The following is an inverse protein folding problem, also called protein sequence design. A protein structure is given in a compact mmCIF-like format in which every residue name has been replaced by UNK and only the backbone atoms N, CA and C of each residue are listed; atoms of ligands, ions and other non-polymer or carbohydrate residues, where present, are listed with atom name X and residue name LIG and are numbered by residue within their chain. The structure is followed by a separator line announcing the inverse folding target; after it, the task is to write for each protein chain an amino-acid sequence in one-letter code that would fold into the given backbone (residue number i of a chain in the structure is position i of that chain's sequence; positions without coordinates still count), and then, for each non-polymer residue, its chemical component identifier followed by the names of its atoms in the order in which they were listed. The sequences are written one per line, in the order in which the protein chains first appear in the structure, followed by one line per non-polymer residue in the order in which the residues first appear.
data_IF_179732410989
#
_entry.id   IF_179732410989
#
_cell.length_a   1.000
_cell.length_b   1.000
_cell.length_c   1.000
_cell.angle_alpha   90.00
_cell.angle_beta   90.00
_cell.angle_gamma   90.00
#
_symmetry.space_group_name_H-M   'P 1'
#
loop_
_entity.id
_entity.type
_entity.pdbx_description
1 polymer ?
#
# COMPACT_ATOMS: atom_id res chain seq x y z
N UNK A 1 10.06 -3.01 18.35
CA UNK A 1 9.37 -3.87 19.34
C UNK A 1 7.75 -4.70 18.44
N UNK A 2 8.19 -6.28 18.13
CA UNK A 2 7.15 -6.52 17.39
C UNK A 2 5.98 -6.84 18.01
N UNK A 3 5.08 -6.34 17.47
CA UNK A 3 3.52 -6.45 18.28
C UNK A 3 2.86 -7.62 18.05
N UNK A 4 3.12 -8.20 16.93
CA UNK A 4 2.61 -9.96 16.38
C UNK A 4 2.75 -10.95 17.95
N UNK A 5 3.69 -10.28 18.35
CA UNK A 5 3.91 -12.05 19.58
C UNK A 5 3.03 -12.12 20.78
N UNK A 6 2.25 -10.82 20.91
CA UNK A 6 1.26 -10.18 22.11
C UNK A 6 -0.24 -11.11 21.27
N UNK A 7 -0.64 -11.92 21.83
CA UNK A 7 -1.52 -12.68 21.81
C UNK A 7 -2.83 -11.60 22.02
N UNK A 8 -3.83 -11.46 21.24
CA UNK A 8 -5.37 -10.40 20.98
C UNK A 8 -6.15 -10.70 22.47
N UNK A 9 -5.91 -11.72 23.14
CA UNK A 9 -6.78 -12.74 24.02
C UNK A 9 -6.46 -11.94 25.47
N UNK A 10 -4.96 -11.69 25.62
CA UNK A 10 -3.91 -10.81 26.63
C UNK A 10 -4.33 -9.32 26.69
N UNK A 11 -4.41 -8.86 25.62
CA UNK A 11 -4.31 -7.27 25.33
C UNK A 11 -5.35 -6.76 26.26
N UNK A 12 -6.43 -7.41 25.66
CA UNK A 12 -7.91 -6.98 26.47
C UNK A 12 -8.05 -7.19 27.94
N UNK A 13 -7.28 -7.93 28.37
CA UNK A 13 -7.59 -8.06 30.18
C UNK A 13 -6.33 -7.28 30.54
N UNK A 14 -5.11 -6.72 29.90
CA UNK A 14 -3.98 -6.13 30.33
C UNK A 14 -4.59 -4.41 30.27
N UNK A 15 -5.50 -3.92 28.81
CA UNK A 15 -6.02 -2.88 28.76
C UNK A 15 -6.71 -2.61 29.90
N UNK A 16 -7.57 -3.52 30.33
CA UNK A 16 -8.86 -3.46 31.42
C UNK A 16 -8.27 -3.47 32.58
N UNK A 17 -6.83 -3.95 32.95
CA UNK A 17 -6.46 -3.77 34.33
C UNK A 17 -5.41 -2.51 34.30
N UNK A 18 -5.09 -2.26 33.47
CA UNK A 18 -4.55 -1.22 33.05
C UNK A 18 -5.08 0.73 33.53
N UNK A 19 -6.47 -0.03 32.43
CA UNK A 19 -7.67 1.57 33.24
C UNK A 19 -8.08 1.44 34.49
N UNK A 20 -8.38 0.25 35.10
CA UNK A 20 -8.66 0.21 36.55
C UNK A 20 -7.62 0.70 37.73
N UNK A 21 -6.40 0.32 36.89
CA UNK A 21 -5.01 0.85 38.13
C UNK A 21 -5.30 2.54 38.25
N UNK A 22 -5.24 3.33 36.72
CA UNK A 22 -5.35 4.09 36.52
C UNK A 22 -6.75 4.97 37.61
N UNK A 23 -7.34 4.78 37.24
CA UNK A 23 -8.94 5.25 38.06
C UNK A 23 -8.60 4.66 39.34
N UNK A 24 -8.68 3.82 40.17
CA UNK A 24 -7.79 3.67 41.50
C UNK A 24 -6.65 4.76 42.07
N UNK A 25 -5.79 4.99 41.20
CA UNK A 25 -4.50 6.03 41.56
C UNK A 25 -5.13 7.28 41.66
N UNK A 26 -6.29 7.58 40.53
CA UNK A 26 -6.88 8.81 40.29
C UNK A 26 -7.31 9.02 41.47
N UNK A 27 -8.34 8.51 42.02
CA UNK A 27 -9.51 8.22 42.90
C UNK A 27 -8.71 8.39 44.73
N UNK A 28 -7.68 7.85 44.73
CA UNK A 28 -6.67 7.78 45.90
C UNK A 28 -6.08 9.46 45.57
N UNK A 29 -5.23 9.47 44.79
CA UNK A 29 -5.25 10.97 44.66
C UNK A 29 -5.45 12.15 44.76
N UNK A 30 -7.15 12.02 44.64
CA UNK A 30 -8.33 13.02 44.35
C UNK A 30 -8.57 13.19 45.94
N UNK A 31 -9.04 11.87 46.81
CA UNK A 31 -8.88 11.47 47.90
C UNK A 31 -8.55 12.24 48.67
N UNK A 32 -7.20 12.02 48.66
CA UNK A 32 -5.86 12.51 49.64
C UNK A 32 -5.82 14.05 49.42
N UNK A 33 -6.10 14.78 48.21
CA UNK A 33 -5.88 16.23 47.83
C UNK A 33 -7.36 16.98 48.48
N UNK A 34 -8.57 16.33 48.16
CA UNK A 34 -9.82 17.03 48.77
C UNK A 34 -9.82 17.20 50.56
N UNK A 35 -8.70 16.72 50.93
CA UNK A 35 -8.85 16.41 52.58
C UNK A 35 -8.21 17.74 53.34
N UNK A 36 -7.29 19.04 51.76
CA UNK A 36 -6.70 20.09 52.10
C UNK A 36 -7.39 20.50 52.27
N UNK A 37 -8.72 21.02 50.88
CA UNK A 37 -9.22 22.07 50.31
C UNK A 37 -10.93 21.88 50.47
N UNK A 38 -11.15 21.75 51.46
CA UNK A 38 -12.76 22.11 51.85
C UNK A 38 -13.62 23.31 50.72
N UNK A 39 -12.97 24.04 50.57
CA UNK A 39 -13.63 25.15 49.65
C UNK A 39 -13.47 25.35 48.00
N UNK A 40 -12.82 24.19 47.56
CA UNK A 40 -12.41 24.54 46.16
C UNK A 40 -13.73 23.73 45.19
N UNK A 41 -14.13 24.83 44.04
CA UNK A 41 -15.13 24.34 43.07
C UNK A 41 -14.59 23.16 42.77
N UNK A 42 -15.92 22.13 42.57
CA UNK A 42 -15.52 20.70 41.44
C UNK A 42 -14.76 21.14 40.67
N UNK A 43 -13.75 20.17 40.61
CA UNK A 43 -13.00 20.36 39.51
C UNK A 43 -13.42 19.89 38.28
N UNK A 44 -13.19 20.57 36.91
CA UNK A 44 -14.39 20.20 35.65
C UNK A 44 -13.62 18.44 34.77
N UNK A 45 -13.41 17.25 35.89
CA UNK A 45 -12.49 16.41 35.30
C UNK A 45 -13.54 15.74 34.25
N UNK A 46 -14.60 15.85 34.52
CA UNK A 46 -15.82 15.26 33.33
C UNK A 46 -15.47 16.02 31.84
N UNK A 47 -15.78 17.55 31.94
CA UNK A 47 -15.12 18.66 31.05
C UNK A 47 -13.28 17.54 29.96
N UNK A 48 -12.81 17.82 31.28
CA UNK A 48 -11.33 17.30 30.51
C UNK A 48 -11.64 15.84 30.05
N UNK A 49 -12.24 15.19 30.76
CA UNK A 49 -12.21 13.73 30.10
C UNK A 49 -13.38 13.79 28.75
N UNK A 50 -14.42 14.03 28.45
CA UNK A 50 -14.63 14.77 27.65
C UNK A 50 -13.77 15.36 25.91
N UNK A 51 -13.71 15.98 26.44
CA UNK A 51 -12.24 16.63 25.95
C UNK A 51 -11.65 15.74 25.10
N UNK A 52 -10.61 14.69 25.75
CA UNK A 52 -9.64 13.66 25.64
C UNK A 52 -10.46 12.92 24.53
N UNK A 53 -11.28 12.40 25.21
CA UNK A 53 -12.10 11.34 24.84
C UNK A 53 -12.40 11.47 23.21
N UNK A 54 -13.19 13.10 23.00
CA UNK A 54 -13.38 13.53 21.61
C UNK A 54 -11.92 13.86 20.36
N UNK A 55 -10.98 14.16 21.26
CA UNK A 55 -9.49 14.12 20.53
C UNK A 55 -9.54 13.17 20.27
N UNK A 56 -9.75 11.92 21.14
CA UNK A 56 -9.34 10.44 20.33
C UNK A 56 -10.02 10.29 19.80
N UNK A 57 -10.99 10.39 19.43
CA UNK A 57 -12.07 9.62 18.52
C UNK A 57 -12.19 10.54 17.01
N UNK A 58 -11.63 11.63 16.95
CA UNK A 58 -11.19 12.49 16.27
C UNK A 58 -10.09 12.12 15.34
N UNK A 59 -8.61 12.26 16.26
CA UNK A 59 -7.56 11.09 15.98
C UNK A 59 -7.96 9.88 15.25
N UNK A 60 -8.48 8.91 15.57
CA UNK A 60 -8.83 7.51 15.45
C UNK A 60 -9.88 7.69 13.91
N UNK A 61 -10.65 8.34 13.88
CA UNK A 61 -11.46 9.06 12.25
C UNK A 61 -10.14 9.26 11.27
N UNK A 62 -9.76 10.61 11.58
CA UNK A 62 -8.06 10.71 10.46
C UNK A 62 -7.77 9.91 10.21
N UNK A 63 -6.74 8.90 11.51
CA UNK A 63 -6.22 7.79 11.01
C UNK A 63 -6.39 6.78 10.66
N UNK A 64 -7.67 6.39 10.66
CA UNK A 64 -8.51 5.41 9.88
C UNK A 64 -8.94 6.16 8.52
N UNK A 65 -9.50 7.18 8.49
CA UNK A 65 -9.32 7.96 7.01
C UNK A 65 -8.26 7.75 6.26
N UNK A 66 -7.26 8.42 6.46
CA UNK A 66 -5.96 8.14 5.97
C UNK A 66 -5.47 6.89 5.63
N UNK A 67 -5.66 6.12 6.59
CA UNK A 67 -5.29 4.60 6.26
C UNK A 67 -5.97 3.77 5.14
N UNK A 68 -6.99 4.21 5.07
CA UNK A 68 -8.46 3.52 4.40
C UNK A 68 -7.98 4.23 2.58
N UNK A 69 -8.23 5.42 2.70
CA UNK A 69 -7.76 5.87 1.01
C UNK A 69 -6.40 5.61 0.87
N UNK A 70 -5.39 5.56 1.71
CA UNK A 70 -3.99 4.93 0.85
C UNK A 70 -4.27 3.77 0.70
N UNK A 71 -4.88 2.75 1.43
CA UNK A 71 -5.45 1.07 1.10
C UNK A 71 -6.08 0.90 -0.23
N UNK A 72 -6.95 1.82 -0.37
CA UNK A 72 -7.99 2.06 -1.66
C UNK A 72 -7.24 2.27 -2.47
N UNK A 73 -6.17 3.45 -2.76
CA UNK A 73 -5.31 3.70 -3.59
C UNK A 73 -4.70 2.68 -4.32
N UNK A 74 -3.64 1.81 -3.10
CA UNK A 74 -2.77 0.80 -3.08
C UNK A 74 -3.43 -0.28 -4.08
N UNK A 75 -4.97 -0.61 -3.77
CA UNK A 75 -5.68 -1.58 -4.42
C UNK A 75 -6.46 -1.02 -5.94
N UNK A 76 -6.43 0.02 -6.18
CA UNK A 76 -6.95 0.34 -7.29
C UNK A 76 -5.66 0.73 -8.05
N UNK A 77 -4.58 1.35 -8.03
CA UNK A 77 -3.50 0.74 -9.04
C UNK A 77 -2.92 -0.53 -9.49
N UNK A 78 -3.38 -1.48 -8.42
CA UNK A 78 -2.78 -2.65 -8.65
C UNK A 78 -3.98 -3.69 -9.65
N UNK A 79 -5.48 -3.06 -9.28
CA UNK A 79 -6.43 -3.46 -10.71
C UNK A 79 -5.88 -2.61 -11.70
N UNK A 80 -5.79 -1.55 -11.81
CA UNK A 80 -5.41 -0.90 -12.86
C UNK A 80 -4.34 -1.30 -14.04
N UNK A 81 -3.35 -1.98 -13.07
CA UNK A 81 -2.08 -2.08 -13.93
C UNK A 81 -2.25 -4.02 -14.33
N UNK A 82 -3.13 -4.24 -13.60
CA UNK A 82 -3.92 -5.70 -14.13
C UNK A 82 -4.61 -5.74 -15.68
N UNK A 83 -5.57 -4.55 -15.38
CA UNK A 83 -6.14 -4.55 -16.70
C UNK A 83 -5.18 -4.11 -18.06
N UNK A 84 -4.47 -3.12 -17.76
CA UNK A 84 -3.38 -2.43 -18.73
C UNK A 84 -2.72 -3.39 -19.35
N UNK A 85 -1.97 -4.67 -18.31
CA UNK A 85 -1.18 -5.84 -18.40
C UNK A 85 -2.18 -6.42 -19.27
N UNK A 86 -3.16 -7.12 -19.51
CA UNK A 86 -4.27 -7.45 -20.18
C UNK A 86 -4.66 -6.97 -21.02
N UNK A 87 -4.65 -5.60 -20.84
CA UNK A 87 -5.48 -4.79 -22.78
C UNK A 87 -3.46 -4.98 -23.62
N UNK A 88 -2.62 -4.77 -23.18
CA UNK A 88 -1.65 -4.61 -23.37
C UNK A 88 -1.00 -6.45 -24.02
N UNK A 89 -0.96 -7.32 -23.40
CA UNK A 89 -1.46 -8.82 -23.77
C UNK A 89 -1.78 -8.49 -25.00
N UNK A 90 -3.37 -7.93 -25.06
CA UNK A 90 -4.11 -8.21 -26.39
C UNK A 90 -3.74 -8.02 -27.07
N UNK A 91 -3.46 -6.90 -27.42
CA UNK A 91 -2.31 -5.93 -28.42
C UNK A 91 -1.06 -5.99 -28.65
N UNK A 92 -0.83 -7.05 -28.33
CA UNK A 92 0.23 -7.74 -28.54
C UNK A 92 0.06 -9.02 -30.04
N UNK A 93 -1.12 -8.82 -30.46
CA UNK A 93 -1.48 -9.83 -31.68
C UNK A 93 -1.66 -8.59 -32.93
N UNK A 94 -1.60 -7.57 -32.55
CA UNK A 94 -0.77 -6.00 -33.85
C UNK A 94 0.68 -6.29 -34.06
N UNK A 95 1.55 -7.00 -33.17
CA UNK A 95 2.84 -7.45 -33.78
C UNK A 95 3.06 -8.63 -34.72
N UNK A 96 3.96 -8.32 -35.63
CA UNK A 96 4.80 -9.07 -36.41
C UNK A 96 5.18 -10.43 -35.48
N UNK A 97 5.30 -11.24 -35.99
CA UNK A 97 6.41 -12.60 -35.74
C UNK A 97 7.59 -12.60 -35.98
N UNK A 98 8.76 -12.77 -35.30
CA UNK A 98 8.42 -13.12 -34.41
C UNK A 98 8.10 -12.61 -32.78
N UNK A 99 8.22 -10.98 -32.61
CA UNK A 99 7.92 -9.98 -31.81
C UNK A 99 6.53 -10.54 -31.30
N UNK A 100 5.73 -10.85 -31.30
CA UNK A 100 4.41 -11.34 -30.75
C UNK A 100 4.28 -11.79 -29.75
N UNK A 101 5.09 -13.60 -29.82
CA UNK A 101 5.24 -14.47 -28.66
C UNK A 101 6.65 -13.69 -27.77
N UNK A 102 7.53 -13.88 -28.53
CA UNK A 102 8.32 -12.64 -27.40
C UNK A 102 7.81 -11.67 -26.43
N UNK A 103 6.76 -10.89 -27.09
CA UNK A 103 6.15 -9.68 -25.93
C UNK A 103 5.39 -10.65 -25.11
N UNK A 104 4.37 -11.88 -25.60
CA UNK A 104 3.57 -12.12 -24.85
C UNK A 104 4.58 -13.18 -23.76
N UNK A 105 5.49 -13.72 -23.94
CA UNK A 105 6.22 -13.92 -22.77
C UNK A 105 7.06 -12.94 -22.03
N UNK A 106 7.14 -12.10 -22.32
CA UNK A 106 7.71 -11.01 -21.60
C UNK A 106 6.79 -10.66 -20.51
N UNK A 107 5.64 -10.87 -20.88
CA UNK A 107 4.34 -10.00 -20.23
C UNK A 107 4.34 -11.00 -19.65
N UNK A 108 3.72 -12.56 -19.14
CA UNK A 108 3.72 -12.98 -18.49
C UNK A 108 5.05 -13.38 -17.60
N UNK A 109 6.13 -13.40 -18.03
CA UNK A 109 6.79 -13.49 -16.69
C UNK A 109 7.53 -11.96 -15.62
N UNK A 110 6.89 -11.13 -16.67
CA UNK A 110 6.88 -9.59 -16.11
C UNK A 110 5.49 -10.07 -14.78
N UNK A 111 4.41 -10.01 -14.95
CA UNK A 111 3.79 -10.54 -13.92
C UNK A 111 4.11 -11.66 -12.80
N UNK A 112 4.71 -12.77 -13.53
CA UNK A 112 5.07 -13.84 -12.33
C UNK A 112 6.07 -13.59 -11.45
N UNK A 113 7.33 -12.13 -12.06
CA UNK A 113 8.09 -11.76 -11.54
C UNK A 113 7.63 -10.97 -10.04
N UNK A 114 6.38 -10.29 -9.81
CA UNK A 114 5.07 -9.81 -9.63
C UNK A 114 4.55 -10.26 -8.56
N UNK A 115 4.34 -11.28 -8.78
CA UNK A 115 3.70 -11.96 -8.30
C UNK A 115 4.92 -12.85 -6.70
N UNK A 116 5.89 -13.32 -7.69
CA UNK A 116 7.09 -13.91 -6.43
C UNK A 116 7.60 -12.44 -5.74
N UNK A 117 7.73 -11.68 -6.14
CA UNK A 117 8.16 -10.20 -4.99
C UNK A 117 7.22 -9.97 -4.11
N UNK A 118 5.83 -9.91 -4.45
CA UNK A 118 4.93 -9.90 -3.42
C UNK A 118 4.83 -10.85 -2.74
N UNK A 119 5.20 -11.87 -3.11
CA UNK A 119 4.92 -13.55 -1.90
C UNK A 119 6.58 -13.08 -1.06
N UNK A 120 7.10 -12.70 -1.62
CA UNK A 120 8.60 -12.67 -0.70
C UNK A 120 8.43 -11.30 0.10
N UNK A 121 8.18 -10.50 -0.30
CA UNK A 121 7.44 -9.12 0.87
C UNK A 121 6.90 -10.00 2.41
N UNK A 122 6.05 -10.71 2.10
CA UNK A 122 4.86 -11.24 2.99
C UNK A 122 5.67 -11.71 3.78
N UNK A 123 6.84 -12.52 3.34
CA UNK A 123 7.84 -13.70 4.17
C UNK A 123 8.44 -12.40 5.03
N UNK A 124 8.72 -11.25 4.89
CA UNK A 124 9.79 -10.32 5.24
C UNK A 124 11.50 -10.58 4.81
N UNK A 125 11.26 -11.72 3.99
CA UNK A 125 12.65 -11.98 3.55
C UNK A 125 13.33 -11.84 2.48
N UNK A 126 13.25 -9.90 2.48
CA UNK A 126 13.11 -9.15 1.43
C UNK A 126 14.60 -8.41 1.77
N UNK A 127 15.78 -8.17 1.13
CA UNK A 127 16.93 -7.29 0.95
C UNK A 127 16.90 -6.45 -0.02
N UNK A 128 17.91 -5.33 0.26
CA UNK A 128 17.29 -3.80 -0.51
C UNK A 128 17.68 -4.84 -1.55
N UNK A 129 18.78 -5.70 -2.07
CA UNK A 129 19.34 -5.90 -3.07
C UNK A 129 18.48 -6.72 -4.00
N UNK A 130 17.32 -7.48 -3.25
CA UNK A 130 16.43 -8.26 -4.18
C UNK A 130 15.66 -6.88 -4.72
N UNK A 131 15.12 -6.22 -3.89
CA UNK A 131 14.69 -4.73 -4.51
C UNK A 131 14.57 -4.25 -5.34
N UNK A 132 16.02 -4.06 -5.61
CA UNK A 132 17.19 -3.56 -6.67
C UNK A 132 17.15 -4.37 -7.93
N UNK A 133 17.37 -5.61 -7.40
CA UNK A 133 17.14 -6.44 -8.96
C UNK A 133 16.24 -6.94 -9.37
N UNK A 134 14.91 -7.12 -8.47
CA UNK A 134 13.65 -7.10 -9.41
C UNK A 134 13.13 -5.64 -9.93
N UNK A 135 13.36 -4.54 -9.69
CA UNK A 135 13.87 -3.72 -10.13
C UNK A 135 14.13 -3.51 -11.78
N UNK A 136 15.41 -3.99 -11.28
CA UNK A 136 16.00 -4.00 -12.73
C UNK A 136 15.79 -4.80 -13.59
N UNK A 137 15.49 -6.26 -13.54
CA UNK A 137 14.73 -7.01 -14.21
C UNK A 137 13.50 -6.15 -14.78
N UNK A 138 12.48 -5.60 -14.15
CA UNK A 138 11.50 -5.01 -14.69
C UNK A 138 11.81 -4.10 -15.13
N UNK A 139 12.28 -3.30 -15.37
CA UNK A 139 13.15 -2.60 -16.40
C UNK A 139 13.92 -2.76 -17.76
N UNK A 140 14.58 -4.27 -17.24
CA UNK A 140 15.00 -4.82 -18.72
C UNK A 140 14.03 -5.41 -19.25
N UNK A 141 12.74 -5.58 -18.74
CA UNK A 141 11.32 -6.18 -19.20
C UNK A 141 10.70 -5.25 -20.27
N UNK A 142 10.65 -3.87 -19.60
CA UNK A 142 9.92 -2.60 -20.19
C UNK A 142 10.55 -2.16 -21.35
N UNK A 143 12.19 -2.39 -21.10
CA UNK A 143 12.84 -1.89 -22.54
C UNK A 143 12.95 -2.78 -23.52
N UNK A 144 12.78 -4.12 -23.63
CA UNK A 144 12.83 -4.96 -24.78
C UNK A 144 11.22 -5.30 -25.40
N UNK A 145 10.48 -4.73 -24.00
CA UNK A 145 8.63 -4.43 -24.54
C UNK A 145 8.94 -3.37 -25.76
N UNK A 146 9.55 -2.45 -25.11
CA UNK A 146 9.38 -1.05 -26.05
C UNK A 146 10.11 -1.13 -27.19
N UNK A 147 11.91 -2.05 -27.54
CA UNK A 147 12.26 -1.83 -28.89
C UNK A 147 11.79 -3.02 -29.51
N UNK A 148 10.61 -3.86 -29.26
CA UNK A 148 10.04 -4.70 -30.01
C UNK A 148 8.70 -3.33 -30.95
N UNK A 149 7.95 -2.69 -30.33
CA UNK A 149 6.77 -1.69 -30.36
C UNK A 149 7.70 -0.99 -31.07
N UNK A 150 9.21 -0.05 -31.19
CA UNK A 150 9.71 0.81 -32.04
C UNK A 150 9.80 0.49 -33.06
N UNK A 151 10.38 -1.37 -33.33
CA UNK A 151 10.46 -2.02 -33.88
C UNK A 151 9.64 -1.76 -35.43
N UNK A 152 8.42 -2.35 -34.86
CA UNK A 152 7.12 -2.63 -35.43
C UNK A 152 6.27 -0.95 -35.51
N UNK A 153 6.39 -0.30 -35.13
CA UNK A 153 5.95 1.18 -35.39
C UNK A 153 6.74 1.40 -36.62
N UNK A 154 8.09 1.75 -37.16
CA UNK A 154 8.68 1.61 -38.03
C UNK A 154 8.49 1.18 -39.41
N UNK A 155 8.09 -0.13 -39.11
CA UNK A 155 7.39 -0.80 -40.13
C UNK A 155 6.00 -0.24 -40.62
N UNK A 156 5.45 0.62 -39.90
CA UNK A 156 4.20 1.89 -40.46
C UNK A 156 3.84 2.67 -39.34
N UNK A 157 4.19 3.58 -39.53
CA UNK A 157 4.47 4.45 -38.50
C UNK A 157 2.90 5.21 -38.76
N UNK A 158 1.72 4.95 -39.59
CA UNK A 158 0.99 5.95 -39.71
C UNK A 158 -0.40 4.69 -39.20
N UNK A 159 0.33 3.66 -38.34
CA UNK A 159 -0.32 2.30 -38.15
C UNK A 159 -1.36 2.88 -36.64
N UNK A 160 -2.74 2.49 -37.14
CA UNK A 160 -3.88 3.22 -35.41
C UNK A 160 -3.48 1.92 -34.78
N UNK A 161 -3.91 0.96 -35.56
CA UNK A 161 -3.82 -0.76 -34.47
C UNK A 161 -1.74 -0.71 -33.71
N UNK A 162 -0.65 -0.20 -34.24
CA UNK A 162 0.42 -0.19 -33.88
C UNK A 162 0.87 0.83 -32.65
N UNK A 163 -0.42 1.74 -32.68
CA UNK A 163 -0.45 3.44 -31.81
C UNK A 163 -1.15 2.66 -30.74
N UNK A 164 -2.15 1.57 -30.81
CA UNK A 164 -2.48 1.32 -29.08
C UNK A 164 -1.59 0.42 -28.87
N UNK A 165 -1.02 -0.77 -29.49
CA UNK A 165 -0.07 -1.27 -28.72
C UNK A 165 0.99 -0.45 -27.92
N UNK A 166 1.16 0.62 -28.97
CA UNK A 166 2.47 1.68 -27.95
C UNK A 166 1.53 1.93 -26.79
N UNK A 167 0.63 2.71 -27.06
CA UNK A 167 -0.87 3.52 -25.61
C UNK A 167 -0.27 2.27 -24.47
N UNK A 168 -1.54 1.06 -25.34
CA UNK A 168 -1.35 -0.07 -23.65
C UNK A 168 -0.07 -0.14 -23.11
N UNK A 169 1.20 -0.01 -24.10
CA UNK A 169 2.32 -0.28 -22.72
C UNK A 169 3.04 0.56 -22.65
N UNK A 170 2.52 1.93 -22.82
CA UNK A 170 3.25 2.96 -22.03
C UNK A 170 2.61 3.16 -20.67
N UNK A 171 0.60 2.95 -20.56
CA UNK A 171 0.06 2.32 -19.78
C UNK A 171 0.36 1.64 -18.54
N UNK A 172 0.84 0.55 -19.07
CA UNK A 172 1.42 -0.61 -18.20
C UNK A 172 3.02 0.09 -17.75
N UNK A 173 3.84 0.84 -17.96
CA UNK A 173 4.90 1.11 -17.67
C UNK A 173 4.57 2.14 -16.73
N UNK A 174 3.41 3.34 -17.44
CA UNK A 174 3.50 4.23 -16.06
C UNK A 174 2.57 3.72 -15.20
N UNK A 175 1.77 2.94 -14.71
CA UNK A 175 0.97 2.40 -13.37
C UNK A 175 2.03 1.53 -12.58
N UNK A 176 3.09 0.82 -13.73
CA UNK A 176 3.85 0.24 -12.49
C UNK A 176 5.24 1.22 -12.07
N UNK A 177 5.21 2.51 -12.56
CA UNK A 177 6.00 3.92 -11.95
C UNK A 177 5.11 4.27 -10.81
N UNK A 178 3.92 4.45 -11.27
CA UNK A 178 3.16 4.82 -10.08
C UNK A 178 2.94 4.13 -8.60
N UNK A 179 2.78 2.47 -8.94
CA UNK A 179 2.65 1.57 -8.18
C UNK A 179 4.28 1.61 -7.41
N UNK A 180 5.18 1.67 -8.15
CA UNK A 180 6.50 2.02 -7.15
C UNK A 180 6.75 3.31 -6.07
N UNK A 181 6.14 4.51 -6.67
CA UNK A 181 6.17 5.50 -5.80
C UNK A 181 4.77 5.49 -4.59
N UNK A 182 4.36 4.82 -4.98
CA UNK A 182 3.15 4.38 -3.84
C UNK A 182 3.52 3.13 -2.57
N UNK A 183 4.41 2.36 -2.81
CA UNK A 183 4.46 1.73 -2.88
C UNK A 183 6.13 1.46 -1.79
N UNK A 184 7.10 1.99 -2.63
CA UNK A 184 8.31 2.34 -1.64
C UNK A 184 7.85 3.77 -0.64
#
# INVERSE_FOLDING_TARGET
MNLDFIPIWILLPLTILLVMLSLEIGYHLGHRSRRKSEDEKESPVGAIAGSVLGLVAFMMEFTFGIVANRYDARKALVRDEANSIGTTYLRTDFLQQPDREEAKALLKDYVQGRLDFTARIRTGKMTKEDVDAAMAKVAATHGRLWEMAVANARLDMNSDVGALYVDSLNGTIDLHSLRVAVAL
#
